data_IF_270098795858
#
_entry.id   IF_270098795858
#
_cell.length_a   1.000
_cell.length_b   1.000
_cell.length_c   1.000
_cell.angle_alpha   90.00
_cell.angle_beta   90.00
_cell.angle_gamma   90.00
#
_symmetry.space_group_name_H-M   'P 1'
#
loop_
_entity.id
_entity.type
_entity.pdbx_description
1 polymer ?
#
# COMPACT_ATOMS: atom_id res chain seq x y z
N UNK A 1 13.59 -28.75 -18.74
CA UNK A 1 13.74 -27.17 -19.60
C UNK A 1 14.83 -26.58 -19.22
N UNK A 2 16.01 -26.02 -19.64
CA UNK A 2 16.84 -25.22 -19.51
C UNK A 2 16.39 -24.01 -18.75
N UNK A 3 17.62 -23.48 -18.07
CA UNK A 3 17.20 -22.19 -17.61
C UNK A 3 17.66 -21.01 -18.54
N UNK A 4 17.74 -21.00 -19.62
CA UNK A 4 17.32 -20.23 -20.84
C UNK A 4 16.70 -20.57 -21.62
N UNK A 5 15.50 -21.65 -21.91
CA UNK A 5 14.48 -21.67 -22.31
C UNK A 5 13.39 -21.49 -21.08
N UNK A 6 13.21 -21.69 -20.00
CA UNK A 6 12.73 -21.22 -18.95
C UNK A 6 12.71 -19.54 -19.61
N UNK A 7 13.28 -18.84 -19.38
CA UNK A 7 13.74 -17.13 -19.89
C UNK A 7 12.90 -16.98 -20.98
N UNK A 8 12.81 -17.63 -22.33
CA UNK A 8 12.94 -17.56 -23.67
C UNK A 8 11.36 -17.52 -23.52
N UNK A 9 10.68 -18.80 -22.64
CA UNK A 9 9.27 -18.80 -22.21
C UNK A 9 8.59 -17.44 -21.51
N UNK A 10 9.28 -17.04 -20.72
CA UNK A 10 8.78 -16.20 -19.52
C UNK A 10 8.64 -14.70 -20.86
N UNK A 11 9.94 -14.56 -21.38
CA UNK A 11 9.93 -13.23 -22.39
C UNK A 11 8.52 -13.61 -23.35
N UNK A 12 8.32 -14.34 -24.17
CA UNK A 12 7.59 -14.91 -25.24
C UNK A 12 5.73 -14.47 -24.08
N UNK A 13 5.52 -15.46 -23.07
CA UNK A 13 4.35 -14.77 -22.50
C UNK A 13 4.49 -13.29 -22.26
N UNK A 14 5.60 -12.42 -21.40
CA UNK A 14 5.21 -10.79 -21.40
C UNK A 14 5.04 -10.12 -22.59
N UNK A 15 5.85 -10.52 -23.55
CA UNK A 15 5.39 -9.94 -25.35
C UNK A 15 4.27 -10.21 -25.44
N UNK A 16 3.28 -11.36 -25.14
CA UNK A 16 2.44 -11.55 -25.44
C UNK A 16 0.99 -10.77 -24.64
N UNK A 17 1.70 -10.63 -23.57
CA UNK A 17 0.77 -9.92 -22.43
C UNK A 17 0.70 -8.40 -22.67
N UNK A 18 1.73 -8.23 -23.27
CA UNK A 18 1.97 -6.46 -23.71
C UNK A 18 1.11 -6.37 -25.10
N UNK A 19 1.44 -6.61 -26.19
CA UNK A 19 0.85 -6.99 -27.21
C UNK A 19 -0.58 -7.19 -27.91
N UNK A 20 -0.79 -8.05 -26.42
CA UNK A 20 -2.69 -8.34 -26.93
C UNK A 20 -3.42 -8.08 -26.16
N UNK A 21 -3.31 -6.91 -25.40
CA UNK A 21 -4.00 -6.67 -24.15
C UNK A 21 -5.43 -7.19 -23.79
N UNK A 22 -5.94 -6.82 -25.23
CA UNK A 22 -7.47 -7.10 -25.26
C UNK A 22 -7.69 -9.00 -24.99
N UNK A 23 -7.00 -9.17 -25.39
CA UNK A 23 -6.97 -10.81 -25.24
C UNK A 23 -6.07 -11.61 -23.46
N UNK A 24 -5.63 -10.51 -23.18
CA UNK A 24 -4.90 -10.99 -21.65
C UNK A 24 -5.97 -10.32 -20.41
N UNK A 25 -5.87 -11.22 -19.26
CA UNK A 25 -6.74 -11.26 -18.55
C UNK A 25 -6.01 -10.63 -16.88
N UNK A 26 -5.79 -10.42 -15.91
CA UNK A 26 -5.51 -10.18 -14.44
C UNK A 26 -5.18 -11.65 -14.04
N UNK A 27 -5.38 -12.64 -14.28
CA UNK A 27 -4.85 -13.65 -14.20
C UNK A 27 -3.45 -14.03 -14.74
N UNK A 28 -3.34 -13.56 -16.44
CA UNK A 28 -2.01 -13.37 -16.91
C UNK A 28 -1.22 -12.30 -16.11
N UNK A 29 -1.57 -11.39 -15.70
CA UNK A 29 -0.56 -10.62 -15.36
C UNK A 29 -0.42 -11.05 -13.73
N UNK A 30 -1.21 -12.01 -12.66
CA UNK A 30 -0.45 -12.59 -11.74
C UNK A 30 0.35 -13.50 -12.08
N UNK A 31 0.03 -14.23 -13.00
CA UNK A 31 0.97 -15.48 -13.56
C UNK A 31 2.29 -14.93 -13.40
N UNK A 32 2.55 -13.72 -14.65
CA UNK A 32 3.61 -12.90 -15.16
C UNK A 32 4.63 -12.40 -13.43
N UNK A 33 3.43 -12.06 -12.56
CA UNK A 33 4.20 -11.62 -11.44
C UNK A 33 4.66 -12.48 -10.81
N UNK A 34 4.51 -14.04 -10.29
CA UNK A 34 4.84 -14.71 -10.12
C UNK A 34 6.29 -15.34 -10.30
N UNK A 35 6.65 -15.14 -11.58
CA UNK A 35 7.69 -15.56 -12.70
C UNK A 35 8.79 -14.50 -12.42
N UNK A 36 8.33 -13.36 -12.39
CA UNK A 36 9.12 -11.93 -11.83
C UNK A 36 10.18 -11.40 -11.14
N UNK A 37 11.35 -10.83 -11.47
CA UNK A 37 12.32 -10.68 -10.30
C UNK A 37 11.43 -9.60 -9.06
N UNK A 38 11.71 -10.62 -8.03
CA UNK A 38 11.07 -10.35 -6.75
C UNK A 38 9.66 -10.06 -7.13
N UNK A 39 8.86 -10.34 -7.89
CA UNK A 39 7.95 -10.37 -7.77
C UNK A 39 6.64 -9.30 -7.54
N UNK A 40 7.29 -8.18 -8.45
CA UNK A 40 6.88 -6.93 -8.05
C UNK A 40 5.76 -6.85 -9.69
N UNK A 41 5.23 -5.77 -9.48
CA UNK A 41 4.48 -5.33 -10.78
C UNK A 41 5.19 -3.94 -11.10
N UNK A 42 5.79 -3.91 -12.52
CA UNK A 42 6.44 -2.91 -12.92
C UNK A 42 5.82 -2.44 -14.35
N UNK A 43 5.52 -1.41 -14.51
CA UNK A 43 5.09 -1.19 -16.11
C UNK A 43 6.14 0.11 -16.44
N UNK A 44 6.48 0.23 -17.63
CA UNK A 44 7.35 1.66 -18.19
C UNK A 44 6.39 2.95 -18.85
N UNK A 45 6.56 4.11 -19.36
CA UNK A 45 5.72 4.30 -19.35
C UNK A 45 4.52 4.33 -21.10
N UNK A 46 5.17 3.38 -21.36
CA UNK A 46 3.91 3.26 -22.46
C UNK A 46 2.95 1.52 -21.60
N UNK A 47 3.03 2.13 -20.77
CA UNK A 47 2.02 0.86 -19.61
C UNK A 47 2.26 -0.66 -20.34
N UNK A 48 3.82 -0.99 -20.56
CA UNK A 48 3.91 -2.09 -20.70
C UNK A 48 4.85 -2.72 -19.52
N UNK A 49 4.40 -4.24 -19.07
CA UNK A 49 5.45 -4.82 -18.26
C UNK A 49 6.26 -5.18 -18.33
N UNK A 50 7.29 -4.41 -17.70
CA UNK A 50 8.90 -4.39 -18.02
C UNK A 50 9.59 -5.12 -16.95
N UNK A 51 9.42 -5.92 -16.13
CA UNK A 51 10.74 -7.14 -15.16
C UNK A 51 10.93 -7.98 -15.94
N UNK A 52 12.00 -8.35 -15.40
CA UNK A 52 13.05 -9.92 -16.31
C UNK A 52 12.32 -10.76 -15.20
N UNK A 53 12.56 -12.15 -15.65
CA UNK A 53 12.41 -13.32 -14.84
C UNK A 53 13.33 -13.11 -13.40
N UNK A 54 12.75 -13.62 -12.73
CA UNK A 54 13.24 -13.81 -11.29
C UNK A 54 13.62 -15.46 -11.27
N UNK A 55 13.61 -15.76 -10.03
CA UNK A 55 13.96 -16.85 -9.52
C UNK A 55 12.85 -17.17 -9.38
N UNK A 56 11.65 -16.72 -8.36
CA UNK A 56 10.40 -17.55 -8.06
C UNK A 56 9.63 -17.93 -9.20
N UNK A 57 8.87 -19.25 -8.76
CA UNK A 57 7.88 -19.87 -9.30
C UNK A 57 6.60 -20.05 -8.40
N UNK A 58 5.86 -20.74 -8.95
CA UNK A 58 4.46 -21.09 -8.19
C UNK A 58 5.07 -22.34 -7.43
N UNK A 59 4.21 -22.18 -5.81
CA UNK A 59 4.80 -23.24 -5.09
C UNK A 59 3.49 -23.89 -4.29
N UNK A 60 3.27 -24.94 -3.87
CA UNK A 60 1.68 -25.57 -3.40
C UNK A 60 1.10 -24.48 -2.12
N UNK A 61 2.46 -24.31 -1.19
CA UNK A 61 2.43 -23.27 0.31
C UNK A 61 1.89 -22.19 0.10
N UNK A 62 2.67 -21.44 -1.36
CA UNK A 62 1.59 -19.99 -1.91
C UNK A 62 0.76 -20.31 -1.92
N UNK A 63 -0.01 -21.34 -2.99
CA UNK A 63 -1.22 -21.30 -3.14
C UNK A 63 -2.42 -21.38 -1.97
N UNK A 64 -1.71 -22.34 -1.10
CA UNK A 64 -2.63 -22.53 -0.09
C UNK A 64 -2.84 -21.12 0.85
N UNK A 65 -1.31 -20.16 0.89
CA UNK A 65 -1.69 -18.90 1.36
C UNK A 65 -2.72 -18.41 0.62
N UNK A 66 -2.38 -17.94 -0.47
CA UNK A 66 -3.45 -17.40 -1.46
C UNK A 66 -4.74 -17.77 -1.34
N UNK A 67 -5.43 -18.96 -1.18
CA UNK A 67 -6.66 -19.51 -1.09
C UNK A 67 -7.03 -19.61 0.22
N UNK A 68 -6.35 -19.20 0.93
CA UNK A 68 -6.46 -18.65 2.72
C UNK A 68 -6.89 -17.45 2.52
N UNK A 69 -5.81 -16.44 2.06
CA UNK A 69 -6.46 -14.72 1.99
C UNK A 69 -8.09 -14.66 0.87
N UNK A 70 -7.80 -15.30 0.05
CA UNK A 70 -9.25 -15.70 -1.35
C UNK A 70 -10.37 -16.08 -0.40
N UNK A 71 -10.27 -17.38 0.38
CA UNK A 71 -11.43 -17.69 1.23
C UNK A 71 -11.54 -16.05 2.55
N UNK A 72 -10.54 -15.47 2.91
CA UNK A 72 -11.21 -14.52 3.47
C UNK A 72 -12.19 -13.39 3.02
N UNK A 73 -11.16 -13.04 1.92
CA UNK A 73 -12.22 -11.58 1.22
C UNK A 73 -13.48 -12.07 0.18
N UNK A 74 -13.72 -13.48 -0.19
CA UNK A 74 -14.90 -13.54 -0.86
C UNK A 74 -16.06 -13.43 0.37
N UNK A 75 -15.85 -13.37 1.44
CA UNK A 75 -16.98 -13.10 2.46
C UNK A 75 -17.54 -12.14 2.24
N UNK A 76 -18.78 -11.61 2.47
CA UNK A 76 -20.05 -10.98 2.19
C UNK A 76 -19.48 -9.40 2.17
N UNK A 77 -18.74 -9.29 3.54
CA UNK A 77 -18.30 -7.81 4.03
C UNK A 77 -17.15 -7.40 3.41
N UNK A 78 -16.33 -7.49 2.76
CA UNK A 78 -15.59 -7.05 1.50
C UNK A 78 -15.75 -6.16 0.39
N UNK A 79 -15.48 -5.08 0.43
CA UNK A 79 -15.76 -4.18 -0.92
C UNK A 79 -14.38 -3.83 -1.52
N UNK A 80 -13.96 -4.01 -2.34
CA UNK A 80 -12.79 -4.31 -3.09
C UNK A 80 -12.94 -2.58 -4.27
N UNK A 81 -11.92 -1.59 -4.40
CA UNK A 81 -12.06 -0.74 -5.14
C UNK A 81 -10.72 0.00 -5.39
N UNK A 82 -10.85 0.40 -6.59
CA UNK A 82 -9.79 1.02 -7.31
C UNK A 82 -10.00 2.37 -7.82
N UNK A 83 -9.46 3.51 -6.17
CA UNK A 83 -9.80 4.82 -6.93
C UNK A 83 -8.84 5.68 -6.16
N UNK A 84 -8.74 6.93 -6.49
CA UNK A 84 -8.17 7.65 -5.54
C UNK A 84 -8.47 7.84 -4.10
N UNK A 85 -7.35 7.38 -2.83
CA UNK A 85 -7.68 6.97 -1.57
C UNK A 85 -8.34 8.71 -1.02
N UNK A 86 -8.05 9.68 -1.48
CA UNK A 86 -8.80 10.59 -0.84
C UNK A 86 -10.50 10.79 -1.53
N UNK A 87 -10.36 10.51 -2.43
CA UNK A 87 -12.22 10.17 -3.31
C UNK A 87 -13.15 9.60 -1.92
N UNK A 88 -12.17 8.21 -1.80
CA UNK A 88 -12.90 7.36 -0.89
C UNK A 88 -13.10 7.65 0.76
N UNK A 89 -12.08 8.74 0.97
CA UNK A 89 -11.95 9.02 2.55
C UNK A 89 -13.15 10.04 2.15
N UNK A 90 -12.95 11.06 1.74
CA UNK A 90 -13.70 12.40 1.26
C UNK A 90 -15.18 12.25 1.22
N UNK A 91 -15.74 10.55 0.48
CA UNK A 91 -16.84 10.02 0.52
C UNK A 91 -17.93 9.19 1.69
N UNK A 92 -16.95 8.52 2.62
CA UNK A 92 -16.85 8.77 3.67
C UNK A 92 -17.18 9.53 4.53
N UNK A 93 -16.86 10.46 4.19
CA UNK A 93 -17.10 11.93 5.50
C UNK A 93 -18.28 12.62 5.07
N UNK A 94 -18.56 13.06 4.04
CA UNK A 94 -19.80 13.55 3.75
C UNK A 94 -19.72 15.02 3.47
N UNK A 95 -20.61 15.12 2.47
CA UNK A 95 -20.93 16.72 1.51
C UNK A 95 -19.99 18.07 1.90
N UNK A 96 -19.36 18.44 0.51
CA UNK A 96 -19.22 19.56 0.27
C UNK A 96 -19.64 20.09 -0.63
N UNK A 97 -20.24 20.65 -1.10
CA UNK A 97 -21.29 21.44 -2.66
C UNK A 97 -20.49 22.45 -3.52
N UNK A 98 -20.86 22.49 -4.88
CA UNK A 98 -20.16 22.56 -6.38
C UNK A 98 -18.61 22.04 -5.97
N UNK A 99 -18.23 21.03 -5.30
CA UNK A 99 -17.74 20.16 -6.76
C UNK A 99 -17.76 18.71 -6.08
N UNK A 100 -18.77 18.71 -4.59
CA UNK A 100 -19.10 17.18 -4.68
C UNK A 100 -18.92 16.01 -3.57
N UNK A 101 -19.16 15.44 -2.73
CA UNK A 101 -19.71 14.28 -2.21
C UNK A 101 -20.98 13.80 -1.55
N UNK A 102 -22.03 13.70 -1.89
CA UNK A 102 -22.66 13.16 -1.30
C UNK A 102 -23.15 11.80 -0.53
N UNK A 103 -22.39 10.80 0.39
CA UNK A 103 -23.76 10.24 1.37
C UNK A 103 -23.68 10.95 2.28
N UNK A 104 -25.42 11.22 3.35
CA UNK A 104 -25.75 11.77 3.88
C UNK A 104 -25.31 11.37 5.64
N UNK A 105 -24.97 12.04 6.65
CA UNK A 105 -23.97 11.91 7.69
C UNK A 105 -24.53 10.49 8.15
N UNK A 106 -23.30 10.06 7.91
CA UNK A 106 -23.35 8.53 8.78
C UNK A 106 -22.22 8.84 9.72
N UNK A 107 -22.87 8.34 11.04
CA UNK A 107 -21.99 8.91 12.13
C UNK A 107 -20.90 7.97 12.31
N UNK A 108 -19.16 8.40 12.08
CA UNK A 108 -18.38 7.63 11.67
C UNK A 108 -17.73 7.36 13.06
N UNK A 109 -17.85 7.70 14.24
CA UNK A 109 -17.56 7.30 15.48
C UNK A 109 -17.33 6.14 15.83
N UNK A 110 -17.96 4.81 15.14
CA UNK A 110 -17.57 3.49 15.18
C UNK A 110 -17.10 3.08 14.24
N UNK A 111 -15.98 3.91 13.05
CA UNK A 111 -15.62 3.27 11.83
C UNK A 111 -13.74 3.62 12.34
N UNK A 112 -13.20 2.67 11.60
CA UNK A 112 -11.43 2.39 12.01
C UNK A 112 -11.07 2.88 10.40
N UNK A 113 -10.22 3.54 10.39
CA UNK A 113 -9.36 4.11 9.17
C UNK A 113 -7.94 3.91 9.33
N UNK A 114 -7.49 2.82 7.90
CA UNK A 114 -6.37 2.41 8.61
C UNK A 114 -5.41 3.06 7.35
N UNK A 115 -4.51 3.89 7.22
CA UNK A 115 -3.67 3.97 6.41
C UNK A 115 -2.84 3.43 6.16
N UNK A 116 -1.73 3.14 5.12
CA UNK A 116 -0.55 2.90 4.44
C UNK A 116 -0.35 3.21 3.75
N UNK A 117 0.44 4.74 3.43
CA UNK A 117 0.75 5.17 2.12
C UNK A 117 1.80 5.07 1.42
N UNK A 118 2.46 5.10 0.11
CA UNK A 118 3.69 5.02 0.07
C UNK A 118 4.52 6.09 0.49
N UNK A 119 5.47 5.52 1.23
CA UNK A 119 6.18 6.50 2.44
C UNK A 119 7.58 7.62 1.29
N UNK A 120 7.19 8.55 1.38
CA UNK A 120 8.05 9.61 0.56
C UNK A 120 9.80 9.29 0.82
N UNK A 121 9.62 9.09 1.81
CA UNK A 121 11.09 9.12 2.28
C UNK A 121 11.53 7.69 2.18
N UNK A 122 10.84 6.95 1.36
CA UNK A 122 11.90 5.44 0.80
C UNK A 122 11.88 5.51 -0.17
N UNK A 123 12.09 4.41 -1.47
CA UNK A 123 12.66 4.03 -2.97
C UNK A 123 11.65 2.94 -2.50
N UNK A 124 10.29 3.22 -3.37
CA UNK A 124 9.73 1.63 -3.67
C UNK A 124 9.57 2.00 -5.34
N UNK A 125 8.70 1.04 -6.04
CA UNK A 125 8.22 1.27 -7.29
C UNK A 125 7.56 1.81 -7.28
N UNK A 126 6.24 2.21 -6.31
CA UNK A 126 5.02 3.01 -6.72
C UNK A 126 5.26 4.34 -6.20
N UNK A 127 6.66 4.76 -5.60
CA UNK A 127 6.90 5.96 -5.26
C UNK A 127 7.83 6.89 -6.57
N UNK A 128 8.45 5.58 -8.08
CA UNK A 128 8.77 5.89 -8.74
C UNK A 128 7.83 7.00 -9.42
N UNK A 129 8.75 8.06 -10.81
CA UNK A 129 7.97 9.12 -11.42
C UNK A 129 6.97 9.99 -10.86
N UNK A 130 7.06 10.28 -9.30
CA UNK A 130 6.42 11.39 -8.85
C UNK A 130 5.12 10.58 -8.68
N UNK A 131 4.92 9.60 -8.25
CA UNK A 131 3.71 8.75 -7.93
C UNK A 131 3.03 8.78 -6.55
N UNK A 132 4.01 9.75 -5.59
CA UNK A 132 3.29 10.31 -4.14
C UNK A 132 4.34 10.85 -4.18
N UNK A 133 4.06 12.30 -3.46
CA UNK A 133 4.43 13.29 -3.57
C UNK A 133 4.42 13.77 -2.00
N UNK A 134 5.41 14.99 -1.20
CA UNK A 134 4.75 16.15 -0.37
C UNK A 134 3.48 16.58 -0.28
N UNK A 135 2.66 16.65 -1.55
CA UNK A 135 1.60 17.40 -1.71
C UNK A 135 0.52 16.05 -1.18
N UNK A 136 0.94 14.98 -1.62
CA UNK A 136 0.08 13.88 -1.06
C UNK A 136 0.09 13.62 0.05
N UNK A 137 1.39 13.41 0.98
CA UNK A 137 1.12 13.63 2.40
C UNK A 137 0.25 14.48 3.15
N UNK A 138 0.29 16.09 2.64
CA UNK A 138 -0.42 16.66 3.14
C UNK A 138 -1.62 16.60 3.23
N UNK A 139 -2.26 16.17 1.89
CA UNK A 139 -3.60 16.36 1.07
C UNK A 139 -4.18 14.86 2.69
N UNK A 140 -3.56 13.93 2.62
CA UNK A 140 -3.75 12.78 3.51
C UNK A 140 -3.83 12.99 5.01
N UNK A 141 -2.86 14.10 5.68
CA UNK A 141 -2.67 14.68 6.84
C UNK A 141 -4.50 15.30 6.62
N UNK A 142 -4.51 16.07 5.44
CA UNK A 142 -5.80 16.90 6.29
C UNK A 142 -7.13 16.13 5.96
N UNK A 143 -6.95 15.25 5.31
CA UNK A 143 -8.51 13.80 5.38
C UNK A 143 -8.30 13.06 6.96
N UNK A 144 -6.81 12.81 7.39
CA UNK A 144 -7.02 11.96 8.49
C UNK A 144 -7.50 13.01 9.88
N UNK A 145 -6.84 14.30 10.00
CA UNK A 145 -7.89 15.44 10.69
C UNK A 145 -9.12 15.71 10.59
N UNK A 146 -9.28 15.57 9.44
CA UNK A 146 -11.40 15.87 9.28
C UNK A 146 -11.93 14.39 9.93
N UNK A 147 -11.14 13.14 9.85
CA UNK A 147 -12.04 11.67 10.33
C UNK A 147 -11.83 12.03 11.76
N UNK A 148 -10.80 12.78 12.30
CA UNK A 148 -10.33 13.14 13.82
C UNK A 148 -11.64 13.94 14.50
N UNK A 149 -11.79 14.86 13.60
CA UNK A 149 -13.05 16.41 13.74
C UNK A 149 -14.33 15.45 13.89
N UNK A 150 -14.55 14.36 12.97
CA UNK A 150 -15.85 13.63 12.72
C UNK A 150 -15.88 12.76 13.99
N UNK A 151 -15.16 12.96 15.12
CA UNK A 151 -14.95 11.47 15.69
C UNK A 151 -14.68 10.07 15.57
N UNK A 152 -14.20 10.10 13.91
CA UNK A 152 -13.64 8.54 13.62
C UNK A 152 -12.23 8.21 14.64
N UNK A 153 -11.82 7.41 14.17
CA UNK A 153 -10.59 6.42 14.31
C UNK A 153 -9.63 6.58 13.29
N UNK A 154 -8.06 6.66 13.69
CA UNK A 154 -7.40 6.53 12.64
C UNK A 154 -6.08 5.62 13.31
N UNK A 155 -5.78 5.39 12.32
CA UNK A 155 -4.11 4.82 12.22
C UNK A 155 -3.56 4.72 10.99
N UNK A 156 -2.57 5.61 11.26
CA UNK A 156 -1.20 5.24 9.93
C UNK A 156 0.24 4.90 10.54
N UNK A 157 0.16 3.81 9.50
CA UNK A 157 1.98 3.36 9.23
C UNK A 157 2.51 4.47 9.03
N UNK A 158 3.42 4.58 8.81
CA UNK A 158 4.68 5.78 7.86
C UNK A 158 6.15 4.92 8.71
N UNK A 159 7.39 5.73 8.27
CA UNK A 159 8.67 5.74 8.15
C UNK A 159 9.13 7.12 8.81
N UNK A 160 9.32 7.18 10.70
CA UNK A 160 9.60 8.39 10.62
C UNK A 160 10.89 9.00 10.45
N UNK A 161 11.96 7.97 9.99
CA UNK A 161 13.16 7.94 9.28
C UNK A 161 13.67 7.05 9.11
N UNK A 162 15.02 7.31 7.53
CA UNK A 162 15.45 6.44 6.70
C UNK A 162 16.60 6.66 6.21
N UNK A 163 17.29 5.44 6.22
CA UNK A 163 19.19 5.84 5.24
C UNK A 163 19.46 7.31 6.13
N UNK A 164 19.26 8.23 7.11
CA UNK A 164 19.76 9.38 8.38
C UNK A 164 18.63 10.09 7.79
N UNK A 165 17.69 9.89 7.04
CA UNK A 165 16.85 11.26 6.65
C UNK A 165 15.51 11.23 7.33
N UNK A 166 15.34 12.40 8.27
CA UNK A 166 14.09 12.05 8.96
C UNK A 166 12.79 12.74 8.28
N UNK A 167 12.07 12.19 8.24
CA UNK A 167 10.20 12.71 8.02
C UNK A 167 9.53 13.81 8.77
N UNK A 168 10.22 14.95 8.82
CA UNK A 168 10.17 15.59 9.77
C UNK A 168 8.97 16.53 9.57
N UNK A 169 8.24 16.48 8.31
CA UNK A 169 6.90 17.02 8.30
C UNK A 169 5.49 16.03 9.16
N UNK A 170 5.71 14.59 9.05
CA UNK A 170 4.99 14.05 9.70
C UNK A 170 5.18 13.85 11.00
N UNK A 171 6.12 14.43 11.63
CA UNK A 171 6.39 14.30 12.97
C UNK A 171 6.00 15.25 13.80
N UNK A 172 6.21 16.96 13.04
CA UNK A 172 5.57 18.07 13.05
C UNK A 172 4.17 18.30 13.42
N UNK A 173 3.22 17.57 12.00
CA UNK A 173 2.08 17.15 11.95
C UNK A 173 1.25 16.55 13.05
N UNK A 174 1.98 15.44 13.69
CA UNK A 174 1.12 14.61 14.60
C UNK A 174 1.63 15.04 15.89
N UNK A 175 2.52 15.93 16.33
CA UNK A 175 3.01 15.96 17.24
C UNK A 175 1.71 17.56 17.91
N UNK A 176 1.81 18.26 16.55
CA UNK A 176 1.07 19.44 16.50
C UNK A 176 -0.58 19.01 16.84
N UNK A 177 -1.06 18.06 16.60
CA UNK A 177 -2.01 17.36 16.59
C UNK A 177 -2.41 16.59 18.14
N UNK A 178 -1.43 16.86 18.42
CA UNK A 178 -1.60 15.70 19.85
C UNK A 178 -1.73 14.14 19.40
N UNK A 179 -1.70 14.17 18.66
CA UNK A 179 -1.69 12.32 18.21
C UNK A 179 -0.45 11.78 18.30
N UNK A 180 -0.64 10.37 18.73
CA UNK A 180 0.16 9.25 19.53
C UNK A 180 0.86 8.94 18.58
N UNK A 181 2.25 8.82 18.54
CA UNK A 181 3.06 8.33 17.74
C UNK A 181 3.90 7.12 18.98
N UNK A 182 3.78 6.10 17.74
CA UNK A 182 4.25 4.57 18.35
C UNK A 182 5.51 4.22 17.53
N UNK A 183 6.37 4.01 18.41
CA UNK A 183 7.47 3.42 17.58
C UNK A 183 7.41 2.09 17.05
N UNK A 184 7.48 1.20 16.23
CA UNK A 184 7.40 -0.10 15.80
C UNK A 184 9.11 -0.84 15.67
N UNK A 185 9.08 -1.56 16.66
CA UNK A 185 10.48 -2.04 17.00
C UNK A 185 10.27 -3.06 15.97
N UNK A 186 10.70 -3.18 14.21
CA UNK A 186 11.13 -4.01 13.38
C UNK A 186 12.34 -4.28 13.18
N UNK A 187 13.00 -5.37 13.12
CA UNK A 187 14.60 -5.37 12.38
C UNK A 187 14.20 -6.32 11.24
N UNK A 188 14.61 -5.46 10.04
CA UNK A 188 14.84 -6.19 9.00
C UNK A 188 15.68 -6.25 8.19
N UNK A 189 16.25 -7.28 7.95
CA UNK A 189 17.48 -7.89 6.88
C UNK A 189 17.12 -7.68 5.53
N UNK A 190 17.22 -7.17 4.96
CA UNK A 190 17.33 -7.26 3.27
C UNK A 190 18.61 -7.55 3.03
N UNK A 191 18.94 -9.02 2.51
CA UNK A 191 19.82 -9.62 1.56
C UNK A 191 21.30 -8.84 2.18
N UNK A 192 21.30 -8.84 3.10
CA UNK A 192 22.76 -9.72 3.94
C UNK A 192 23.53 -7.98 4.12
N UNK A 193 22.82 -6.86 3.56
CA UNK A 193 22.87 -5.55 4.04
C UNK A 193 22.47 -5.10 4.64
N UNK A 194 23.01 -4.92 5.79
CA UNK A 194 22.71 -4.32 7.38
C UNK A 194 21.79 -3.38 7.24
N UNK A 195 21.03 -3.61 8.03
CA UNK A 195 19.70 -2.15 8.60
C UNK A 195 19.87 -0.91 7.68
N UNK A 196 18.83 -0.51 7.14
CA UNK A 196 18.78 1.58 6.22
C UNK A 196 18.64 2.01 7.56
N UNK A 197 18.25 1.71 8.64
CA UNK A 197 18.14 2.05 10.18
C UNK A 197 16.55 2.84 10.01
N UNK A 198 15.84 2.40 9.43
CA UNK A 198 14.26 2.56 9.10
C UNK A 198 13.92 2.61 10.49
N UNK A 199 13.17 3.57 11.02
CA UNK A 199 12.14 3.72 12.45
C UNK A 199 10.72 3.81 11.76
N UNK A 200 9.79 2.85 11.32
CA UNK A 200 8.56 2.54 11.07
C UNK A 200 7.88 3.21 12.92
N UNK A 201 6.73 3.87 12.15
CA UNK A 201 6.17 3.88 13.12
C UNK A 201 4.33 4.05 12.84
N UNK A 202 3.66 3.83 14.26
CA UNK A 202 2.21 3.51 14.00
C UNK A 202 1.70 4.83 14.66
N UNK A 203 0.99 6.15 13.78
CA UNK A 203 0.20 7.01 13.97
C UNK A 203 -1.06 7.29 14.78
N UNK A 204 -1.88 6.97 16.03
CA UNK A 204 -2.96 7.17 15.93
C UNK A 204 -3.87 8.97 16.89
N UNK A 205 -5.15 8.53 16.79
CA UNK A 205 -5.78 9.60 17.36
C UNK A 205 -6.52 9.03 18.33
N UNK A 206 -6.23 8.07 19.18
CA UNK A 206 -6.73 7.23 19.97
C UNK A 206 -6.21 6.69 21.09
N UNK A 207 -6.60 5.79 22.26
CA UNK A 207 -5.68 5.64 23.14
C UNK A 207 -6.01 4.10 22.62
N UNK A 208 -4.70 3.21 22.82
CA UNK A 208 -4.72 1.97 22.55
C UNK A 208 -4.78 1.24 23.88
N UNK A 209 -6.25 0.81 23.69
CA UNK A 209 -6.60 -0.62 25.03
C UNK A 209 -4.73 -0.99 25.36
N UNK A 210 -4.69 -0.89 27.27
CA UNK A 210 -2.99 -1.53 27.05
C UNK A 210 -3.38 -2.64 27.60
N UNK A 211 -3.79 -3.78 27.34
CA UNK A 211 -3.57 -5.05 27.30
C UNK A 211 -3.54 -5.87 25.99
N UNK A 212 -2.99 -5.53 24.98
CA UNK A 212 -2.46 -6.34 23.85
C UNK A 212 -1.47 -6.16 23.36
N UNK A 213 -0.46 -7.46 24.46
CA UNK A 213 0.72 -7.92 23.90
C UNK A 213 0.45 -8.50 22.48
N UNK A 214 0.98 -7.94 21.71
CA UNK A 214 0.94 -8.63 20.33
C UNK A 214 2.07 -9.79 20.13
N UNK A 215 1.33 -11.02 19.54
CA UNK A 215 2.30 -11.86 20.01
C UNK A 215 3.29 -11.88 18.79
#
# INVERSE_FOLDING_TARGET
>A
MSVEEEKANYLKFRNFYNTSRELTSDLDLLTLTYFSFSQQMRFNDAGMFNLPRGNNYYTKDRYEEFEHAFNIVRKPNFIFSSFNAFDIIYSVLGKLENNHFVTASKDISRCFFYADPPYTNTTAVYNEKGGWTIKDDLELFKALDAINDKGGKFALSNVASAKGKTNQHLLDWAESKGYKIIPLDKQYSAMGKGNANAKEVLIINYEPHNNVTLF
#
